data_IF_277388301784
#
_entry.id   IF_277388301784
#
_cell.length_a   1.000
_cell.length_b   1.000
_cell.length_c   1.000
_cell.angle_alpha   90.00
_cell.angle_beta   90.00
_cell.angle_gamma   90.00
#
_symmetry.space_group_name_H-M   'P 1'
#
loop_
_entity.id
_entity.type
_entity.pdbx_description
1 polymer ?
#
# COMPACT_ATOMS: atom_id res chain seq x y z
N UNK A 1 -34.41 -29.94 16.23
CA UNK A 1 -34.33 -29.85 14.74
C UNK A 1 -33.98 -28.34 14.28
N UNK A 2 -33.49 -28.02 13.82
CA UNK A 2 -32.19 -28.46 12.55
C UNK A 2 -31.42 -27.56 12.45
N UNK A 3 -30.08 -28.47 12.41
CA UNK A 3 -29.03 -28.10 12.05
C UNK A 3 -28.67 -27.59 10.54
N UNK A 4 -27.58 -26.27 10.65
CA UNK A 4 -26.90 -26.18 8.95
C UNK A 4 -25.85 -25.58 9.07
N UNK A 5 -24.97 -26.22 8.80
CA UNK A 5 -24.11 -26.36 9.05
C UNK A 5 -23.20 -25.30 7.66
N UNK A 6 -22.11 -24.73 7.71
CA UNK A 6 -21.55 -24.47 6.50
C UNK A 6 -21.57 -23.28 5.43
N UNK A 7 -20.91 -21.72 6.16
CA UNK A 7 -19.93 -21.44 4.75
C UNK A 7 -18.82 -20.79 5.51
N UNK A 8 -18.14 -21.25 5.54
CA UNK A 8 -16.54 -20.75 5.77
C UNK A 8 -16.28 -20.50 4.37
N UNK A 9 -16.85 -19.28 4.17
CA UNK A 9 -16.10 -18.42 2.94
C UNK A 9 -14.96 -17.53 3.35
N UNK A 10 -13.83 -17.96 2.88
CA UNK A 10 -12.48 -17.40 3.27
C UNK A 10 -12.69 -16.77 2.09
N UNK A 11 -13.36 -15.48 2.18
CA UNK A 11 -13.18 -14.61 1.35
C UNK A 11 -12.00 -13.72 1.83
N UNK A 12 -11.14 -13.40 1.02
CA UNK A 12 -10.15 -12.81 1.39
C UNK A 12 -11.03 -11.36 1.05
N UNK A 13 -11.37 -10.30 2.33
CA UNK A 13 -11.99 -9.46 2.21
C UNK A 13 -11.03 -8.35 1.89
N UNK A 14 -11.56 -7.85 0.78
CA UNK A 14 -10.75 -6.61 0.24
C UNK A 14 -11.07 -5.67 1.71
N UNK A 15 -9.87 -4.62 2.08
CA UNK A 15 -9.74 -4.25 2.64
C UNK A 15 -10.62 -2.80 2.56
N UNK A 16 -11.45 -2.33 3.49
CA UNK A 16 -12.25 -1.49 3.43
C UNK A 16 -11.37 -0.20 3.20
N UNK A 17 -12.20 1.15 2.55
CA UNK A 17 -11.79 2.18 2.73
C UNK A 17 -11.03 2.99 3.69
N UNK A 18 -11.76 2.79 4.71
CA UNK A 18 -10.77 2.97 6.22
C UNK A 18 -10.00 2.32 6.57
N UNK A 19 -9.51 1.20 6.55
CA UNK A 19 -8.55 0.34 6.57
C UNK A 19 -7.36 0.42 5.63
N UNK A 20 -7.70 0.70 4.52
CA UNK A 20 -6.82 1.16 3.42
C UNK A 20 -6.14 2.59 3.78
N UNK A 21 -7.15 3.78 4.53
CA UNK A 21 -6.72 4.88 4.85
C UNK A 21 -5.69 5.50 5.89
N UNK A 22 -6.06 4.16 6.93
CA UNK A 22 -5.47 4.07 8.28
C UNK A 22 -3.72 3.58 8.59
N UNK A 23 -3.67 2.50 7.42
CA UNK A 23 -2.41 1.88 6.43
C UNK A 23 -1.81 2.65 6.07
N UNK A 24 -2.37 3.50 4.84
CA UNK A 24 -1.92 4.61 4.09
C UNK A 24 -1.16 5.67 5.37
N UNK A 25 -1.80 6.13 6.35
CA UNK A 25 -0.89 6.66 7.74
C UNK A 25 0.11 6.04 8.25
N UNK A 26 0.28 5.49 8.38
CA UNK A 26 1.03 4.77 8.90
C UNK A 26 1.95 3.72 8.32
N UNK A 27 1.99 4.48 6.86
CA UNK A 27 2.74 3.66 5.84
C UNK A 27 4.40 4.61 5.96
N UNK A 28 5.09 3.93 5.44
CA UNK A 28 6.80 4.69 5.53
C UNK A 28 6.95 4.49 4.36
N UNK A 29 7.85 5.42 3.95
CA UNK A 29 8.25 6.05 2.38
C UNK A 29 9.31 5.06 2.17
N UNK A 30 9.78 4.73 0.45
CA UNK A 30 10.15 3.90 -0.31
C UNK A 30 10.89 4.62 -0.77
N UNK A 31 11.70 4.27 -2.12
CA UNK A 31 12.34 4.70 -2.92
C UNK A 31 11.15 5.22 -4.23
N UNK A 32 11.16 6.15 -5.00
CA UNK A 32 10.16 6.47 -5.89
C UNK A 32 10.44 5.55 -7.32
N UNK A 33 9.47 5.44 -7.61
CA UNK A 33 9.26 4.54 -8.40
C UNK A 33 8.95 5.35 -9.75
N UNK A 34 9.24 5.20 -10.83
CA UNK A 34 9.39 6.23 -12.43
C UNK A 34 8.90 7.78 -11.28
N UNK A 35 9.98 8.19 -10.51
CA UNK A 35 9.93 9.97 -10.19
C UNK A 35 8.49 9.98 -9.33
N UNK A 36 7.53 8.72 -8.95
CA UNK A 36 6.53 8.82 -8.32
C UNK A 36 7.16 8.82 -6.74
N UNK A 37 6.61 9.39 -5.88
CA UNK A 37 6.76 9.33 -4.38
C UNK A 37 5.85 7.46 -4.03
N UNK A 38 6.17 6.64 -3.58
CA UNK A 38 6.02 5.43 -2.89
C UNK A 38 6.33 5.19 -1.65
N UNK A 39 5.18 4.35 -1.20
CA UNK A 39 5.15 4.52 0.64
C UNK A 39 4.44 2.77 0.96
N UNK A 40 5.06 2.08 1.71
CA UNK A 40 4.73 0.62 2.25
C UNK A 40 3.94 0.75 3.39
N UNK A 41 2.67 0.12 3.59
CA UNK A 41 1.65 -0.28 4.63
C UNK A 41 1.99 -1.26 4.98
N UNK A 42 1.35 -2.07 5.76
CA UNK A 42 1.26 -3.40 6.34
C UNK A 42 -0.23 -3.98 5.55
N UNK A 43 -1.37 -3.39 4.58
CA UNK A 43 -2.38 -3.95 4.02
C UNK A 43 -2.26 -3.46 2.27
N UNK A 44 -1.03 -2.84 2.09
CA UNK A 44 -0.76 -2.47 0.39
C UNK A 44 0.12 -1.43 0.55
N UNK A 45 0.98 -1.47 -1.14
CA UNK A 45 1.78 -0.36 -1.56
C UNK A 45 0.96 0.92 -1.72
N UNK A 46 1.63 1.84 -1.99
CA UNK A 46 0.78 3.23 -1.83
C UNK A 46 1.59 4.01 -3.05
N UNK A 47 0.93 4.68 -4.39
CA UNK A 47 1.76 5.68 -5.23
C UNK A 47 1.18 6.63 -5.39
N UNK A 48 2.04 7.67 -5.49
CA UNK A 48 1.76 8.66 -5.87
C UNK A 48 0.83 9.18 -7.34
N UNK A 49 -0.35 9.61 -7.18
CA UNK A 49 -1.14 9.48 -8.43
C UNK A 49 -0.63 10.71 -9.62
N UNK A 50 -0.49 10.27 -10.87
CA UNK A 50 -0.42 11.81 -11.20
C UNK A 50 -1.94 12.36 -11.51
N UNK A 51 -1.37 14.23 -10.83
CA UNK A 51 -2.68 15.19 -11.05
C UNK A 51 -2.55 15.97 -12.15
N UNK A 52 -3.74 16.27 -12.57
CA UNK A 52 -3.41 16.93 -13.99
C UNK A 52 -2.71 18.36 -13.60
N UNK A 53 -2.45 18.60 -14.54
CA UNK A 53 -1.71 19.93 -14.16
C UNK A 53 -2.50 21.17 -14.09
N UNK A 54 -2.51 21.77 -12.61
CA UNK A 54 -2.98 22.81 -12.12
C UNK A 54 -3.57 22.47 -10.70
N UNK A 55 -3.40 21.06 -10.54
CA UNK A 55 -3.51 20.94 -8.46
C UNK A 55 -2.13 20.90 -8.48
N UNK A 56 -1.96 22.49 -7.69
CA UNK A 56 -0.09 21.90 -6.36
C UNK A 56 -0.72 21.17 -5.72
N UNK A 57 0.12 19.75 -5.13
CA UNK A 57 -0.12 19.42 -4.02
C UNK A 57 0.90 19.93 -2.86
N UNK A 58 0.06 20.83 -1.80
CA UNK A 58 0.64 21.33 -0.91
C UNK A 58 1.41 20.77 -0.23
N UNK A 59 0.78 19.66 0.58
CA UNK A 59 0.78 18.87 1.51
C UNK A 59 0.90 17.58 1.54
N UNK A 60 1.82 16.37 1.79
CA UNK A 60 1.73 14.98 1.46
C UNK A 60 0.81 14.11 2.13
N UNK A 61 0.30 14.54 3.03
CA UNK A 61 -1.39 14.42 3.41
C UNK A 61 -2.46 14.69 2.77
N UNK A 62 -2.70 15.37 1.73
CA UNK A 62 -3.18 15.79 0.55
C UNK A 62 -3.28 14.83 -0.73
N UNK A 63 -2.25 14.53 -0.51
CA UNK A 63 -1.50 13.81 -2.18
C UNK A 63 -2.25 12.75 -2.53
N UNK A 64 -3.07 12.55 -3.74
CA UNK A 64 -3.68 11.71 -4.06
C UNK A 64 -2.61 10.42 -4.29
N UNK A 65 -3.19 9.62 -4.04
CA UNK A 65 -2.49 8.18 -4.05
C UNK A 65 -3.58 6.77 -4.18
N UNK A 66 -3.06 6.41 -5.51
CA UNK A 66 -3.06 4.83 -5.19
C UNK A 66 -2.61 3.49 -4.66
N UNK A 67 -3.86 2.82 -4.55
CA UNK A 67 -3.24 1.57 -3.42
C UNK A 67 -3.22 0.38 -4.59
N UNK A 68 -1.87 0.45 -4.01
CA UNK A 68 -1.17 -1.03 -4.91
C UNK A 68 -1.31 -2.65 -3.77
N UNK A 69 -2.79 -3.34 -4.05
CA UNK A 69 -2.93 -4.55 -3.27
C UNK A 69 -2.47 -5.72 -4.02
N UNK A 70 -1.31 -6.65 -3.41
CA UNK A 70 -0.76 -7.61 -3.68
C UNK A 70 -1.95 -8.32 -4.68
N UNK A 71 -2.97 -8.64 -3.98
CA UNK A 71 -4.04 -9.80 -4.77
C UNK A 71 -5.10 -9.06 -6.12
N UNK A 72 -4.54 -7.72 -6.31
CA UNK A 72 -5.00 -6.88 -7.79
C UNK A 72 -4.37 -6.72 -8.79
N UNK A 73 -2.74 -7.19 -8.99
CA UNK A 73 -1.40 -6.78 -9.24
C UNK A 73 -0.80 -7.98 -9.37
N UNK A 74 -0.18 -7.73 -10.77
CA UNK A 74 0.73 -9.77 -10.78
C UNK A 74 2.21 -9.32 -9.95
N UNK A 75 2.67 -10.19 -9.89
CA UNK A 75 3.66 -10.78 -9.21
C UNK A 75 5.16 -9.78 -9.04
N UNK A 76 4.78 -9.65 -10.77
CA UNK A 76 6.18 -8.97 -11.88
C UNK A 76 5.85 -7.44 -10.57
N UNK A 77 5.08 -6.75 -10.98
CA UNK A 77 4.58 -5.09 -10.32
C UNK A 77 4.49 -5.39 -8.94
N UNK A 78 4.08 -6.72 -8.01
CA UNK A 78 4.95 -6.27 -6.56
C UNK A 78 6.08 -6.61 -6.08
N UNK A 79 7.10 -6.45 -7.48
CA UNK A 79 8.22 -6.77 -6.65
C UNK A 79 9.01 -5.52 -7.02
N UNK A 80 8.30 -5.11 -8.08
CA UNK A 80 9.38 -3.36 -8.40
C UNK A 80 8.81 -2.54 -6.91
N UNK A 81 8.02 -2.52 -6.36
CA UNK A 81 7.24 -2.32 -4.95
C UNK A 81 8.31 -2.46 -4.03
N UNK A 82 8.60 -3.93 -3.57
CA UNK A 82 8.93 -4.52 -2.60
C UNK A 82 10.84 -4.11 -2.66
N UNK A 83 11.05 -3.89 -3.85
CA UNK A 83 12.39 -3.33 -4.55
C UNK A 83 12.84 -1.89 -4.24
N UNK A 84 11.82 -1.28 -4.31
CA UNK A 84 11.76 0.05 -4.15
C UNK A 84 11.62 0.32 -2.58
N UNK A 85 10.98 -0.01 -1.46
CA UNK A 85 11.46 -0.52 -0.23
C UNK A 85 12.27 -1.22 0.84
N UNK A 86 12.64 -2.47 -0.03
CA UNK A 86 14.06 -2.86 0.39
C UNK A 86 15.26 -1.98 0.55
N UNK A 87 15.46 -1.09 0.08
CA UNK A 87 16.27 -0.13 -0.06
C UNK A 87 16.63 0.82 0.83
N UNK A 88 14.67 0.97 1.25
CA UNK A 88 14.47 2.32 2.88
C UNK A 88 14.08 1.75 3.99
N UNK A 89 13.77 0.11 4.19
CA UNK A 89 13.43 -0.20 5.25
C UNK A 89 14.27 0.25 6.46
N UNK A 90 14.05 1.07 7.46
CA UNK A 90 14.93 1.44 8.20
C UNK A 90 15.74 -0.17 8.84
N UNK A 91 17.22 -0.33 8.77
CA UNK A 91 17.57 -1.22 9.13
C UNK A 91 17.67 -1.61 10.59
N UNK A 92 17.38 -2.96 10.87
CA UNK A 92 16.70 -3.18 12.10
C UNK A 92 18.14 -3.41 12.67
N UNK A 93 18.02 -2.32 13.67
CA UNK A 93 19.86 -1.38 14.62
C UNK A 93 20.20 -2.74 14.38
N UNK A 94 21.21 -2.87 14.00
CA UNK A 94 22.78 -3.60 13.72
C UNK A 94 23.81 -2.66 15.38
N UNK A 95 22.78 -3.85 16.17
CA UNK A 95 23.15 -3.29 17.91
C UNK A 95 24.17 -4.25 18.20
N UNK A 96 25.41 -4.02 18.17
CA UNK A 96 26.67 -4.01 19.03
C UNK A 96 26.31 -5.05 20.33
#
# INVERSE_FOLDING_TARGET
MAATAAADVSTTEQPTVDAMQADLQTAYSCKDIDGRKVWKGGLAYYIQSFMYDGQQVTDETDMATDAVLPEDNSPETMREFEEACLTMAPSAQAGN
#
